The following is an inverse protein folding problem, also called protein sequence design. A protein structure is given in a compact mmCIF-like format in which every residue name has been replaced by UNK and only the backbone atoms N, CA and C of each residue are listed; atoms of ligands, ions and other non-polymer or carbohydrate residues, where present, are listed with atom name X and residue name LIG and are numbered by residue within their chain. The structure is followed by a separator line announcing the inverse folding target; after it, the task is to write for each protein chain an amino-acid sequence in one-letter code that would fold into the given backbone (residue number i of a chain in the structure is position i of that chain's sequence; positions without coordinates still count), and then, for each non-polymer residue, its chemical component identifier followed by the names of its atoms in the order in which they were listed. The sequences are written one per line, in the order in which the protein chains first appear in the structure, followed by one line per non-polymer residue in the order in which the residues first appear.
data_IF_830081631322
#
_entry.id   IF_830081631322
#
_cell.length_a   1.000
_cell.length_b   1.000
_cell.length_c   1.000
_cell.angle_alpha   90.00
_cell.angle_beta   90.00
_cell.angle_gamma   90.00
#
_symmetry.space_group_name_H-M   'P 1'
#
loop_
_entity.id
_entity.type
_entity.pdbx_description
1 polymer ?
#
# COMPACT_ATOMS: atom_id res chain seq x y z
N UNK A 1 10.66 3.00 3.14
CA UNK A 1 11.10 1.70 2.98
C UNK A 1 10.53 1.00 1.90
N UNK A 2 10.03 1.61 0.91
CA UNK A 2 9.87 1.33 -0.65
C UNK A 2 10.71 1.23 -1.01
N UNK A 3 11.62 2.20 -1.13
CA UNK A 3 13.06 2.10 -1.82
C UNK A 3 14.18 0.56 -1.78
N UNK A 4 14.11 0.61 -0.37
CA UNK A 4 14.77 -0.54 0.04
C UNK A 4 14.63 -1.91 -0.32
N UNK A 5 13.33 -2.70 -0.81
CA UNK A 5 12.51 -3.31 -1.74
C UNK A 5 13.06 -2.63 -3.53
N UNK A 6 13.90 -2.06 -3.83
CA UNK A 6 13.51 -1.31 -4.87
C UNK A 6 12.49 -1.14 -5.55
N UNK A 7 11.58 -1.32 -4.90
CA UNK A 7 10.01 -1.18 -5.98
C UNK A 7 10.14 0.73 -6.02
N UNK A 8 10.90 1.47 -5.67
CA UNK A 8 10.86 2.61 -6.33
C UNK A 8 12.52 3.53 -6.35
N UNK A 9 12.80 4.34 -7.07
CA UNK A 9 14.10 5.00 -7.45
C UNK A 9 14.11 6.15 -5.85
N UNK A 10 13.54 6.48 -5.13
CA UNK A 10 13.48 7.56 -4.44
C UNK A 10 12.47 6.81 -3.15
N UNK A 11 13.35 7.10 -1.90
CA UNK A 11 12.69 6.91 -0.48
C UNK A 11 11.59 7.71 -0.49
N UNK A 12 10.97 9.10 -1.22
CA UNK A 12 10.00 9.48 -1.09
C UNK A 12 8.56 9.56 -2.25
N UNK A 13 7.70 9.37 -1.08
CA UNK A 13 6.69 9.78 -1.98
C UNK A 13 5.89 10.12 -3.04
N UNK A 14 6.37 9.81 -3.87
CA UNK A 14 5.53 10.44 -5.83
C UNK A 14 4.51 10.73 -5.55
N UNK A 15 3.47 10.35 -5.01
CA UNK A 15 1.76 10.97 -5.32
C UNK A 15 1.76 12.33 -4.18
N UNK A 16 2.92 12.47 -3.40
CA UNK A 16 3.03 13.69 -1.98
C UNK A 16 3.78 14.21 -2.93
N UNK A 17 4.54 14.61 -3.86
CA UNK A 17 5.39 15.43 -4.92
C UNK A 17 6.65 15.10 -3.95
N UNK A 18 6.92 14.45 -3.76
CA UNK A 18 8.29 14.07 -2.90
C UNK A 18 8.92 14.61 -1.72
N UNK A 19 7.09 15.47 -0.84
CA UNK A 19 7.37 15.88 0.21
C UNK A 19 7.44 14.58 1.25
N UNK A 20 7.32 13.36 1.58
CA UNK A 20 6.84 12.80 3.09
C UNK A 20 7.23 11.28 2.02
N UNK A 21 8.46 10.68 3.08
CA UNK A 21 9.16 9.51 3.25
C UNK A 21 7.94 8.49 2.76
N UNK A 22 8.47 7.58 1.61
CA UNK A 22 7.26 6.13 1.39
C UNK A 22 7.52 5.29 2.41
N UNK A 23 6.67 5.24 3.59
CA UNK A 23 7.02 3.72 4.14
C UNK A 23 5.71 3.38 3.89
N UNK A 24 5.48 2.12 4.40
CA UNK A 24 4.31 1.33 4.42
C UNK A 24 3.02 2.08 5.59
N UNK A 25 3.36 2.74 6.44
CA UNK A 25 2.45 3.43 7.34
C UNK A 25 1.88 4.46 6.18
N UNK A 26 3.19 5.05 5.77
CA UNK A 26 2.50 6.16 5.07
C UNK A 26 1.27 6.11 3.40
N UNK A 27 2.23 5.03 3.13
CA UNK A 27 1.18 4.26 2.09
C UNK A 27 -0.16 3.87 2.41
N UNK A 28 -0.64 3.40 3.74
CA UNK A 28 -1.65 2.88 4.32
C UNK A 28 -2.63 4.05 4.75
N UNK A 29 -1.66 5.14 5.57
CA UNK A 29 -2.85 5.71 6.58
C UNK A 29 -2.71 7.16 6.42
N UNK A 30 -1.30 7.12 5.49
CA UNK A 30 -1.34 8.72 5.65
C UNK A 30 -1.34 9.81 4.21
N UNK A 31 -1.55 8.93 3.65
CA UNK A 31 -1.45 9.73 1.84
C UNK A 31 -2.67 9.46 1.13
N UNK A 32 -2.99 10.95 1.62
CA UNK A 32 -4.18 11.50 1.16
C UNK A 32 -4.48 10.92 -0.41
N UNK A 33 -3.71 10.77 -1.07
CA UNK A 33 -3.51 10.62 -2.69
C UNK A 33 -4.07 9.10 -3.07
N UNK A 34 -3.97 8.31 -2.02
CA UNK A 34 -4.45 6.84 -1.82
C UNK A 34 -5.61 6.80 -0.93
N UNK A 35 -6.61 7.62 -0.29
CA UNK A 35 -7.58 7.53 0.38
C UNK A 35 -8.42 6.89 -0.53
N UNK A 36 -8.68 7.10 -1.70
CA UNK A 36 -10.03 6.09 -2.18
C UNK A 36 -9.74 4.74 -2.56
N UNK A 37 -8.13 4.30 -2.24
CA UNK A 37 -8.07 3.08 -2.73
C UNK A 37 -8.15 2.39 -0.74
N UNK A 38 -7.40 3.55 0.39
CA UNK A 38 -8.19 3.17 1.67
C UNK A 38 -9.12 2.77 2.06
N UNK A 39 -10.67 3.87 1.39
CA UNK A 39 -11.96 3.33 1.88
C UNK A 39 -12.08 2.15 1.04
N UNK A 40 -11.56 1.53 -0.19
CA UNK A 40 -12.06 0.28 -0.51
C UNK A 40 -11.94 -0.69 0.42
N UNK A 41 -10.52 -0.94 0.99
CA UNK A 41 -9.72 -1.49 1.75
C UNK A 41 -10.75 -1.26 3.27
N UNK A 42 -10.67 -0.51 3.71
CA UNK A 42 -11.89 -0.26 5.14
C UNK A 42 -13.49 -0.78 4.88
N UNK A 43 -13.56 -0.50 3.83
CA UNK A 43 -15.24 -1.19 3.37
C UNK A 43 -14.71 -2.94 2.98
N UNK A 44 -13.81 -3.13 2.73
CA UNK A 44 -13.91 -4.60 2.42
C UNK A 44 -13.31 -5.33 3.83
N UNK A 45 -12.72 -4.98 4.51
CA UNK A 45 -11.87 -5.44 5.79
C UNK A 45 -12.50 -4.86 7.11
N UNK A 46 -13.02 -3.57 7.18
CA UNK A 46 -13.49 -3.23 8.20
C UNK A 46 -12.80 -2.00 9.58
N UNK A 47 -13.15 -2.39 10.68
CA UNK A 47 -12.40 -1.88 12.05
C UNK A 47 -10.77 -2.69 11.96
N UNK A 48 -10.46 -3.98 11.02
CA UNK A 48 -9.53 -4.63 11.20
C UNK A 48 -8.07 -3.83 9.89
N UNK A 49 -8.31 -3.09 9.43
CA UNK A 49 -7.48 -2.29 8.17
C UNK A 49 -6.81 -1.27 9.03
N UNK A 50 -6.88 -0.88 10.18
CA UNK A 50 -6.19 -0.37 11.27
C UNK A 50 -4.56 -1.14 11.57
N UNK A 51 -4.23 -2.47 11.88
CA UNK A 51 -3.29 -3.16 12.22
C UNK A 51 -3.35 -3.67 10.64
N UNK A 52 -1.88 -3.17 10.28
CA UNK A 52 -1.71 -4.12 9.00
C UNK A 52 -1.17 -5.61 9.19
N UNK A 53 -0.92 -5.72 10.67
CA UNK A 53 -0.65 -7.09 10.93
C UNK A 53 -1.62 -8.51 10.96
N UNK A 54 -2.87 -7.94 11.33
CA UNK A 54 -3.61 -8.58 11.44
C UNK A 54 -4.25 -8.73 9.63
N UNK A 55 -4.36 -7.78 8.87
CA UNK A 55 -4.23 -7.78 7.45
C UNK A 55 -3.60 -9.25 6.57
N UNK A 56 -2.14 -8.95 7.38
CA UNK A 56 -1.24 -10.06 6.42
C UNK A 56 -1.12 -11.86 7.37
N UNK A 57 -2.26 -11.83 8.84
CA UNK A 57 -2.48 -12.65 8.87
C UNK A 57 -3.35 -13.40 8.50
N UNK A 58 -4.27 -12.61 7.95
CA UNK A 58 -5.74 -13.50 7.24
C UNK A 58 -5.71 -13.61 6.06
N UNK A 59 -5.60 -14.72 5.31
CA UNK A 59 -5.46 -14.99 4.08
C UNK A 59 -6.39 -14.48 3.06
N UNK A 60 -7.47 -13.99 3.59
CA UNK A 60 -8.80 -13.27 3.03
C UNK A 60 -8.85 -11.79 2.46
N UNK A 61 -7.77 -11.79 3.96
CA UNK A 61 -7.32 -10.25 3.43
C UNK A 61 -5.95 -9.69 3.06
N UNK A 62 -5.45 -10.94 2.44
CA UNK A 62 -3.92 -10.70 2.31
C UNK A 62 -4.48 -10.48 0.23
N UNK A 63 -5.16 -10.85 0.14
CA UNK A 63 -6.07 -10.64 -1.45
C UNK A 63 -6.41 -9.11 -1.74
N UNK A 64 -7.04 -8.80 -0.62
CA UNK A 64 -7.31 -7.07 -1.05
C UNK A 64 -6.41 -6.02 -0.91
N UNK A 65 -5.42 -6.42 0.00
CA UNK A 65 -3.79 -5.68 0.52
C UNK A 65 -3.50 -6.29 -1.08
N UNK A 66 -3.11 -6.85 -1.82
CA UNK A 66 -2.12 -7.16 -2.82
C UNK A 66 -3.00 -6.59 -4.02
N UNK A 67 -4.27 -6.50 -4.08
CA UNK A 67 -5.04 -5.39 -5.11
C UNK A 67 -4.41 -4.26 -4.69
N UNK A 68 -4.56 -4.19 -3.12
CA UNK A 68 -3.99 -2.34 -3.18
C UNK A 68 -2.90 -2.29 -3.76
N UNK A 69 -2.13 -2.98 -3.44
CA UNK A 69 -0.29 -3.13 -4.01
C UNK A 69 -0.92 -2.86 -5.56
N UNK A 70 -1.43 -3.83 -5.87
CA UNK A 70 -1.14 -3.72 -7.71
C UNK A 70 -1.81 -2.55 -8.19
N UNK A 71 -2.70 -1.80 -7.53
CA UNK A 71 -3.31 -0.57 -7.90
C UNK A 71 -2.43 0.89 -7.91
N UNK A 72 -1.50 0.39 -6.60
CA UNK A 72 -0.34 1.35 -6.40
C UNK A 72 0.92 1.53 -7.62
N UNK A 73 0.99 0.63 -8.07
CA UNK A 73 1.78 -0.06 -9.40
C UNK A 73 2.95 -0.11 -9.05
N UNK A 74 3.61 0.60 -8.00
CA UNK A 74 5.32 0.54 -7.07
C UNK A 74 6.06 -0.67 -7.51
N UNK A 75 4.59 -2.06 -6.93
CA UNK A 75 5.15 -3.00 -7.20
C UNK A 75 5.48 -3.78 -8.55
N UNK A 76 4.55 -3.45 -9.55
CA UNK A 76 4.74 -4.18 -10.43
C UNK A 76 6.14 -4.09 -11.31
N UNK A 77 6.90 -3.16 -11.04
CA UNK A 77 8.18 -3.19 -11.98
C UNK A 77 9.31 -3.95 -10.86
N UNK A 78 8.93 -4.67 -9.86
CA UNK A 78 9.74 -5.44 -9.00
C UNK A 78 9.55 -7.24 -9.09
N UNK A 79 8.19 -7.23 -8.66
CA UNK A 79 7.19 -8.54 -8.71
C UNK A 79 6.36 -9.04 -9.87
N UNK A 80 6.27 -8.30 -10.62
CA UNK A 80 5.44 -8.52 -12.12
C UNK A 80 3.88 -8.12 -11.82
N UNK A 81 2.97 -8.28 -12.61
CA UNK A 81 1.57 -7.98 -11.89
C UNK A 81 1.19 -9.03 -11.03
N UNK A 82 0.58 -8.67 -9.86
CA UNK A 82 0.49 -9.20 -8.64
C UNK A 82 -0.88 -9.72 -8.55
N UNK A 83 -1.47 -10.79 -9.59
CA UNK A 83 -2.73 -11.52 -9.88
C UNK A 83 -3.32 -12.47 -8.69
#
# INVERSE_FOLDING_TARGET
HLHCFRCSNTPYCLQCGNTHLETIHHLFYECLRYERDHLILERALGRDTHSLLYILMRESACKYLLHYIDAMKHFQATFGEVS
#
